data_IF_911576737635
#
_entry.id   IF_911576737635
#
_cell.length_a   1.000
_cell.length_b   1.000
_cell.length_c   1.000
_cell.angle_alpha   90.00
_cell.angle_beta   90.00
_cell.angle_gamma   90.00
#
_symmetry.space_group_name_H-M   'P 1'
#
loop_
_entity.id
_entity.type
_entity.pdbx_description
1 polymer ?
#
# COMPACT_ATOMS: atom_id res chain seq x y z
N UNK A 1 32.32 3.92 -32.83
CA UNK A 1 31.01 4.09 -32.16
C UNK A 1 30.12 2.50 -31.77
N UNK A 2 29.87 1.75 -32.92
CA UNK A 2 29.33 0.27 -32.62
C UNK A 2 29.61 -0.75 -31.54
N UNK A 3 30.80 -0.75 -31.18
CA UNK A 3 31.14 -1.24 -30.24
C UNK A 3 31.01 -1.44 -28.88
N UNK A 4 30.78 0.15 -28.20
CA UNK A 4 30.31 0.35 -26.95
C UNK A 4 29.02 0.40 -26.31
N UNK A 5 27.57 0.02 -27.85
CA UNK A 5 26.86 -0.57 -27.67
C UNK A 5 26.61 -1.32 -27.04
N UNK A 6 27.13 -2.88 -27.78
CA UNK A 6 26.95 -3.75 -27.75
C UNK A 6 27.55 -4.59 -26.54
N UNK A 7 28.83 -3.64 -25.86
CA UNK A 7 28.87 -4.18 -24.58
C UNK A 7 28.24 -3.61 -23.47
N UNK A 8 27.45 -2.27 -23.64
CA UNK A 8 26.58 -1.82 -22.59
C UNK A 8 25.07 -2.92 -22.76
N UNK A 9 24.86 -3.46 -23.96
CA UNK A 9 23.57 -4.82 -23.95
C UNK A 9 24.30 -5.62 -23.34
N UNK A 10 25.44 -6.38 -23.50
CA UNK A 10 25.87 -7.42 -23.00
C UNK A 10 25.84 -7.08 -20.79
N UNK A 11 25.99 -6.30 -20.77
CA UNK A 11 25.72 -6.01 -19.29
C UNK A 11 24.21 -5.66 -19.10
N UNK A 12 23.65 -5.33 -19.57
CA UNK A 12 21.82 -4.94 -19.00
C UNK A 12 21.08 -6.68 -19.88
N UNK A 13 21.75 -7.78 -19.67
CA UNK A 13 21.04 -8.99 -19.82
C UNK A 13 20.63 -9.36 -18.25
N UNK A 14 19.55 -9.32 -17.71
CA UNK A 14 19.22 -9.11 -16.01
C UNK A 14 19.81 -10.78 -15.85
N UNK A 15 20.48 -10.69 -15.06
CA UNK A 15 21.17 -11.97 -14.60
C UNK A 15 19.86 -13.20 -14.14
N UNK A 16 18.98 -12.71 -13.73
CA UNK A 16 18.49 -13.93 -13.54
C UNK A 16 17.68 -14.43 -14.69
N UNK A 17 17.83 -14.34 -15.92
CA UNK A 17 17.64 -15.10 -17.17
C UNK A 17 18.89 -15.87 -17.33
N UNK A 18 20.06 -16.06 -16.80
CA UNK A 18 20.77 -16.92 -16.47
C UNK A 18 21.22 -17.44 -15.80
N UNK A 19 20.83 -17.47 -14.39
CA UNK A 19 20.00 -18.11 -13.82
C UNK A 19 19.79 -19.24 -13.70
N UNK A 20 18.56 -19.37 -14.35
CA UNK A 20 17.48 -20.28 -15.25
C UNK A 20 18.26 -21.17 -15.57
N UNK A 21 18.91 -20.91 -16.86
CA UNK A 21 19.45 -21.72 -18.33
C UNK A 21 20.69 -22.12 -17.37
N UNK A 22 21.19 -22.28 -16.40
CA UNK A 22 22.10 -23.02 -15.78
C UNK A 22 21.74 -24.00 -14.84
N UNK A 23 20.45 -23.57 -14.23
CA UNK A 23 20.29 -24.65 -13.54
C UNK A 23 20.67 -24.46 -11.57
N UNK A 24 20.75 -23.08 -11.52
CA UNK A 24 21.21 -22.80 -10.36
C UNK A 24 20.01 -23.13 -9.41
N UNK A 25 20.57 -23.27 -7.97
CA UNK A 25 19.47 -23.00 -6.71
C UNK A 25 19.56 -21.84 -5.86
N UNK A 26 18.55 -21.83 -5.26
CA UNK A 26 18.37 -20.99 -3.99
C UNK A 26 19.40 -21.41 -2.95
N UNK A 27 20.47 -20.29 -2.28
CA UNK A 27 21.37 -20.32 -1.39
C UNK A 27 20.58 -20.20 -0.03
N UNK A 28 21.04 -18.76 0.14
CA UNK A 28 20.60 -18.50 2.07
C UNK A 28 19.38 -17.22 1.25
N UNK A 29 18.46 -17.24 2.14
CA UNK A 29 17.29 -16.41 1.77
C UNK A 29 17.40 -15.41 2.93
N UNK A 30 17.80 -14.01 2.88
CA UNK A 30 18.47 -12.96 3.25
C UNK A 30 17.65 -11.96 3.35
N UNK A 31 16.64 -11.78 4.82
CA UNK A 31 15.99 -10.65 4.48
C UNK A 31 16.55 -9.42 5.66
N UNK A 32 16.39 -8.05 5.13
CA UNK A 32 16.85 -7.03 5.47
C UNK A 32 15.94 -6.03 5.51
N UNK A 33 15.94 -4.99 6.74
CA UNK A 33 15.28 -3.55 6.61
C UNK A 33 13.75 -3.67 7.53
N UNK A 34 13.61 -5.45 7.71
CA UNK A 34 12.02 -6.05 8.88
C UNK A 34 12.77 -5.73 10.15
N UNK A 35 12.04 -4.66 10.58
CA UNK A 35 12.30 -4.15 11.78
C UNK A 35 11.21 -5.08 12.83
N UNK A 36 10.05 -4.79 12.91
CA UNK A 36 8.92 -5.05 13.22
C UNK A 36 7.92 -6.20 12.88
N UNK A 37 8.40 -6.23 11.59
CA UNK A 37 7.88 -7.43 10.76
C UNK A 37 8.48 -8.91 10.63
N UNK A 38 8.14 -9.79 11.34
CA UNK A 38 9.13 -11.35 11.59
C UNK A 38 9.29 -12.03 10.24
N UNK A 39 10.75 -12.19 9.76
CA UNK A 39 11.11 -13.19 9.14
C UNK A 39 10.16 -14.11 8.35
N UNK A 40 9.47 -15.01 8.84
CA UNK A 40 8.57 -15.72 8.81
C UNK A 40 7.41 -15.36 8.47
N UNK A 41 6.96 -14.39 8.46
CA UNK A 41 5.52 -13.42 7.55
C UNK A 41 6.00 -13.15 6.32
N UNK A 42 7.14 -12.68 6.03
CA UNK A 42 7.76 -12.40 5.37
C UNK A 42 8.28 -13.55 4.10
N UNK A 43 8.47 -14.50 4.55
CA UNK A 43 8.86 -15.68 3.84
C UNK A 43 7.68 -16.54 3.79
N UNK A 44 6.63 -16.75 4.59
CA UNK A 44 5.46 -17.95 3.87
C UNK A 44 4.61 -16.97 3.63
N UNK A 45 4.46 -15.89 3.61
CA UNK A 45 3.28 -15.11 2.97
C UNK A 45 3.60 -14.27 1.62
N UNK A 46 5.01 -13.90 1.51
CA UNK A 46 5.32 -13.36 0.17
C UNK A 46 6.58 -13.79 -0.72
N UNK A 47 7.22 -14.62 -0.14
CA UNK A 47 8.04 -15.17 -0.65
C UNK A 47 8.39 -16.57 -0.31
N UNK A 48 7.49 -17.44 -1.39
CA UNK A 48 7.15 -18.27 -1.05
C UNK A 48 8.47 -19.50 -1.06
N UNK A 49 9.71 -19.49 -1.30
CA UNK A 49 10.91 -19.75 -1.44
C UNK A 49 11.77 -20.46 -0.58
N UNK A 50 12.09 -21.38 -1.13
CA UNK A 50 13.05 -22.50 -0.08
C UNK A 50 14.71 -22.53 -0.51
N UNK A 51 15.42 -22.36 0.19
CA UNK A 51 16.91 -22.53 0.05
C UNK A 51 16.76 -24.27 -0.19
N UNK A 52 17.84 -24.17 -1.40
CA UNK A 52 18.14 -25.87 -2.02
C UNK A 52 16.95 -25.95 -3.05
N UNK A 53 16.15 -25.28 -3.55
CA UNK A 53 14.90 -25.16 -4.58
C UNK A 53 15.53 -24.26 -6.09
N UNK A 54 15.29 -25.18 -7.19
CA UNK A 54 15.90 -24.82 -8.22
C UNK A 54 14.79 -23.15 -8.78
N UNK A 55 15.85 -22.40 -9.28
CA UNK A 55 15.56 -21.00 -9.20
C UNK A 55 14.59 -21.24 -10.89
N UNK A 56 13.84 -20.55 -10.57
CA UNK A 56 12.75 -20.56 -11.78
C UNK A 56 12.96 -18.94 -12.20
N UNK A 57 12.95 -18.25 -13.43
CA UNK A 57 12.98 -17.68 -13.92
C UNK A 57 11.65 -16.46 -13.72
N UNK A 58 10.21 -17.10 -12.97
CA UNK A 58 9.11 -16.10 -12.46
C UNK A 58 9.18 -16.16 -11.04
N UNK A 59 10.13 -16.41 -10.24
CA UNK A 59 9.68 -17.07 -9.17
C UNK A 59 10.21 -15.22 -8.29
N UNK A 60 11.29 -15.29 -8.69
CA UNK A 60 11.76 -13.51 -8.53
C UNK A 60 11.22 -12.05 -8.35
N UNK A 61 10.25 -12.22 -9.97
CA UNK A 61 9.30 -11.84 -10.31
C UNK A 61 8.12 -11.20 -9.42
N UNK A 62 7.68 -12.82 -9.05
CA UNK A 62 6.32 -13.26 -8.51
C UNK A 62 6.68 -12.64 -7.18
N UNK A 63 7.61 -12.92 -6.78
CA UNK A 63 8.07 -12.35 -5.16
C UNK A 63 7.94 -10.87 -4.59
N UNK A 64 8.64 -10.07 -6.05
CA UNK A 64 8.63 -8.64 -5.79
C UNK A 64 6.84 -8.11 -6.05
N UNK A 65 6.04 -8.70 -7.11
CA UNK A 65 4.84 -8.28 -6.96
C UNK A 65 4.72 -8.82 -5.63
N UNK A 66 4.20 -9.84 -5.39
CA UNK A 66 3.64 -10.36 -3.88
C UNK A 66 3.67 -9.28 -2.91
N UNK A 67 5.02 -8.89 -2.39
CA UNK A 67 5.67 -7.77 -1.60
C UNK A 67 5.27 -6.49 -2.10
N UNK A 68 5.18 -6.05 -3.25
CA UNK A 68 4.92 -4.89 -3.65
C UNK A 68 3.39 -4.71 -3.69
N UNK A 69 2.35 -5.51 -3.33
CA UNK A 69 1.18 -5.39 -3.40
C UNK A 69 0.71 -5.68 -1.86
N UNK A 70 1.75 -5.84 -0.75
CA UNK A 70 1.59 -5.82 0.72
C UNK A 70 1.37 -4.16 0.65
N UNK A 71 0.39 -4.39 1.77
CA UNK A 71 0.17 -2.84 2.44
C UNK A 71 1.28 -2.72 3.73
N UNK A 72 1.74 -3.50 4.60
CA UNK A 72 2.98 -4.05 4.81
C UNK A 72 4.24 -3.29 5.40
N UNK A 73 4.50 -2.82 3.85
CA UNK A 73 5.96 -2.09 3.63
C UNK A 73 5.98 -1.45 2.86
N UNK A 74 6.52 -0.08 3.00
CA UNK A 74 6.56 1.07 2.27
C UNK A 74 7.78 1.06 1.10
N UNK A 75 8.60 0.11 1.25
CA UNK A 75 9.71 -0.16 0.00
C UNK A 75 10.02 -1.56 0.35
N UNK A 76 10.04 -2.11 -1.26
CA UNK A 76 10.08 -3.23 -1.11
C UNK A 76 11.28 -3.89 -2.63
N UNK A 77 12.69 -4.49 -2.30
CA UNK A 77 13.63 -5.36 -3.28
C UNK A 77 13.66 -6.53 -2.88
N UNK A 78 13.87 -7.43 -4.00
CA UNK A 78 13.94 -8.70 -4.45
C UNK A 78 15.49 -8.85 -5.31
N UNK A 79 16.77 -8.91 -5.09
CA UNK A 79 17.81 -9.49 -5.91
C UNK A 79 18.57 -11.18 -5.40
N UNK A 80 19.15 -11.01 -6.73
CA UNK A 80 19.68 -12.07 -6.60
C UNK A 80 20.94 -12.09 -6.80
N UNK A 81 21.68 -12.09 -6.04
CA UNK A 81 23.72 -12.61 -5.34
C UNK A 81 23.99 -13.30 -5.70
N UNK A 82 24.70 -13.50 -6.66
CA UNK A 82 26.06 -14.78 -7.28
C UNK A 82 26.53 -14.86 -5.57
N UNK A 83 26.43 -15.85 -5.13
CA UNK A 83 27.47 -15.91 -4.28
C UNK A 83 29.21 -16.62 -4.48
N UNK A 84 29.98 -16.49 -3.37
CA UNK A 84 30.90 -15.75 -3.72
C UNK A 84 32.18 -16.57 -3.65
N UNK A 85 31.87 -17.97 -4.10
CA UNK A 85 32.85 -19.09 -4.55
C UNK A 85 32.46 -20.16 -5.56
N UNK A 86 31.87 -19.69 -6.62
CA UNK A 86 31.23 -20.15 -7.80
C UNK A 86 30.34 -21.57 -7.91
N UNK A 87 29.83 -21.08 -6.49
CA UNK A 87 28.78 -22.38 -6.05
C UNK A 87 27.71 -22.32 -7.30
N UNK A 88 26.67 -23.56 -7.31
CA UNK A 88 25.65 -23.16 -8.04
C UNK A 88 24.87 -23.11 -7.08
N UNK A 89 24.64 -22.08 -6.61
CA UNK A 89 23.63 -21.56 -5.22
C UNK A 89 24.09 -19.85 -5.79
N UNK A 90 23.05 -19.65 -4.93
CA UNK A 90 22.68 -17.92 -5.45
C UNK A 90 22.03 -17.44 -4.54
N UNK A 91 22.35 -16.57 -3.62
CA UNK A 91 22.07 -16.32 -2.65
C UNK A 91 20.63 -14.89 -2.79
N UNK A 92 19.95 -15.34 -2.39
CA UNK A 92 18.28 -14.07 -2.66
C UNK A 92 18.05 -13.13 -1.45
N UNK A 93 18.53 -12.23 -1.82
CA UNK A 93 18.29 -10.75 -1.01
C UNK A 93 17.02 -10.49 -0.82
N UNK A 94 15.99 -10.15 0.03
CA UNK A 94 14.95 -9.88 0.14
C UNK A 94 15.11 -8.40 0.96
N UNK A 95 15.21 -7.23 0.46
CA UNK A 95 14.83 -5.53 1.38
C UNK A 95 13.43 -5.29 1.46
N UNK A 96 12.94 -4.79 3.17
CA UNK A 96 11.71 -4.78 2.92
C UNK A 96 11.61 -3.39 4.09
N UNK A 97 11.20 -2.25 3.76
CA UNK A 97 11.12 -1.17 4.45
C UNK A 97 9.66 -1.08 5.51
N UNK A 98 9.53 -1.26 7.01
CA UNK A 98 8.08 -1.61 7.32
C UNK A 98 7.55 -0.26 7.39
N UNK A 99 6.16 -0.42 6.98
CA UNK A 99 5.50 0.41 7.15
C UNK A 99 4.00 0.60 8.39
N UNK A 100 4.13 1.80 9.40
CA UNK A 100 3.48 1.85 10.48
C UNK A 100 2.12 1.64 10.05
N UNK A 101 0.94 0.53 10.32
CA UNK A 101 0.08 0.77 9.28
C UNK A 101 -1.14 0.76 11.04
N UNK A 102 -1.16 2.06 11.10
CA UNK A 102 -2.47 2.56 12.24
C UNK A 102 -3.43 2.27 11.49
N UNK A 103 -4.55 0.93 11.53
CA UNK A 103 -6.07 1.51 11.18
C UNK A 103 -7.19 1.80 12.62
N UNK A 104 -7.81 2.36 12.33
CA UNK A 104 -8.55 2.87 12.87
C UNK A 104 -10.19 2.99 12.35
N UNK A 105 -10.95 1.73 12.46
CA UNK A 105 -12.29 1.86 11.68
C UNK A 105 -13.61 2.68 12.82
N UNK A 106 -14.45 3.00 12.00
CA UNK A 106 -15.72 3.35 13.10
C UNK A 106 -16.51 3.57 11.94
N UNK A 107 -17.87 2.53 12.39
CA UNK A 107 -18.96 2.27 12.17
C UNK A 107 -19.89 3.40 12.62
N UNK A 108 -20.61 4.33 12.62
CA UNK A 108 -22.18 4.94 12.68
C UNK A 108 -23.20 3.72 12.36
N UNK A 109 -24.33 3.75 13.16
CA UNK A 109 -25.57 3.75 13.06
C UNK A 109 -26.47 3.73 12.16
N UNK A 110 -26.75 3.95 10.76
CA UNK A 110 -27.88 4.13 9.71
C UNK A 110 -29.27 4.82 10.65
N UNK A 111 -29.44 4.47 11.68
CA UNK A 111 -30.50 5.30 12.54
C UNK A 111 -30.18 6.61 12.88
N UNK A 112 -29.61 7.25 12.45
CA UNK A 112 -29.65 8.88 12.85
C UNK A 112 -29.84 9.71 11.37
N UNK A 113 -30.03 8.82 10.39
CA UNK A 113 -29.65 10.07 9.18
C UNK A 113 -31.41 10.27 8.92
N UNK A 114 -32.47 9.66 9.64
CA UNK A 114 -33.66 9.84 9.27
C UNK A 114 -34.46 11.36 10.22
N UNK A 115 -34.10 11.73 10.84
CA UNK A 115 -34.13 12.70 12.39
C UNK A 115 -34.06 14.19 11.30
N UNK A 116 -33.12 14.49 10.49
CA UNK A 116 -32.92 15.41 9.98
C UNK A 116 -33.95 15.95 8.93
N UNK A 117 -34.67 14.83 8.35
CA UNK A 117 -36.08 15.03 7.50
C UNK A 117 -37.54 15.32 7.97
N UNK A 118 -37.30 15.40 9.46
CA UNK A 118 -38.88 15.62 9.97
C UNK A 118 -38.80 16.57 11.35
N UNK A 119 -37.53 17.01 11.24
CA UNK A 119 -37.07 18.04 12.18
C UNK A 119 -38.01 19.71 11.95
N UNK A 120 -38.57 20.05 10.74
CA UNK A 120 -38.88 21.09 10.45
C UNK A 120 -40.39 21.03 11.08
N UNK A 121 -41.42 19.93 11.10
CA UNK A 121 -42.75 19.55 11.58
C UNK A 121 -42.69 19.63 12.98
N UNK A 122 -41.81 18.60 13.29
CA UNK A 122 -41.40 18.37 15.03
C UNK A 122 -41.38 19.87 15.76
N UNK A 123 -40.09 20.78 15.43
CA UNK A 123 -40.05 22.13 15.97
C UNK A 123 -41.15 22.98 15.59
N UNK A 124 -42.09 22.85 14.33
CA UNK A 124 -42.76 23.63 13.73
C UNK A 124 -44.23 23.78 15.41
N UNK A 125 -44.65 22.61 15.99
CA UNK A 125 -45.62 22.35 16.53
C UNK A 125 -45.58 22.86 17.60
N UNK A 126 -43.84 22.84 18.10
CA UNK A 126 -43.70 23.14 19.86
C UNK A 126 -43.41 24.19 19.82
N UNK A 127 -43.07 25.16 18.69
CA UNK A 127 -43.14 26.51 18.97
C UNK A 127 -43.87 27.31 18.35
N UNK A 128 -45.15 27.06 18.27
CA UNK A 128 -46.38 27.08 17.87
C UNK A 128 -46.56 28.52 16.44
N UNK A 129 -45.41 27.64 15.43
CA UNK A 129 -45.13 28.48 14.58
C UNK A 129 -45.42 27.70 13.22
N UNK A 130 -45.51 28.71 12.03
CA UNK A 130 -46.28 27.93 10.59
C UNK A 130 -44.59 27.56 10.60
N UNK A 131 -44.92 26.19 9.37
CA UNK A 131 -43.93 25.96 9.40
C UNK A 131 -43.08 26.42 7.92
N UNK A 132 -43.73 27.15 7.34
CA UNK A 132 -43.61 27.70 6.23
C UNK A 132 -42.50 29.29 6.49
N UNK A 133 -42.80 29.80 8.16
CA UNK A 133 -41.97 30.58 8.77
C UNK A 133 -40.22 30.09 9.16
N UNK A 134 -41.00 29.25 9.70
CA UNK A 134 -39.31 28.32 10.09
C UNK A 134 -38.24 27.74 8.93
N UNK A 135 -38.85 27.54 7.75
CA UNK A 135 -38.08 27.36 6.47
C UNK A 135 -37.79 29.00 5.85
N UNK A 136 -38.56 30.16 6.24
CA UNK A 136 -37.90 31.46 5.74
C UNK A 136 -36.80 31.24 7.33
N UNK A 137 -36.97 31.31 7.83
CA UNK A 137 -35.72 31.69 9.15
C UNK A 137 -34.38 31.16 9.02
N UNK A 138 -34.79 29.76 8.50
CA UNK A 138 -33.15 28.26 8.49
C UNK A 138 -33.06 28.89 7.11
N UNK A 139 -33.91 29.07 5.86
CA UNK A 139 -33.10 30.12 5.04
C UNK A 139 -32.48 31.20 5.23
N UNK A 140 -32.78 32.10 5.80
CA UNK A 140 -32.41 33.36 6.33
C UNK A 140 -30.61 33.16 6.90
N UNK A 141 -30.74 32.33 7.68
CA UNK A 141 -29.71 31.33 8.43
C UNK A 141 -28.67 30.90 7.58
N UNK A 142 -28.90 29.84 6.78
CA UNK A 142 -28.01 29.06 5.88
C UNK A 142 -27.39 30.19 4.73
N UNK A 143 -28.25 31.42 4.03
CA UNK A 143 -27.37 32.40 3.32
C UNK A 143 -26.18 33.02 4.27
N UNK A 144 -26.07 33.02 5.65
CA UNK A 144 -25.39 33.90 6.12
C UNK A 144 -25.66 35.26 6.06
N UNK A 145 -25.67 35.64 7.82
CA UNK A 145 -25.71 37.02 7.88
C UNK A 145 -24.29 37.97 7.07
N UNK A 146 -24.72 38.93 6.37
CA UNK A 146 -23.46 39.73 5.82
C UNK A 146 -22.87 39.83 7.14
N UNK A 147 -21.74 39.41 7.13
CA UNK A 147 -20.93 40.10 8.66
C UNK A 147 -21.19 41.88 7.82
N UNK A 148 -21.59 42.69 9.24
CA UNK A 148 -21.75 44.03 8.63
C UNK A 148 -19.98 44.65 9.25
N UNK A 149 -19.94 45.35 8.39
CA UNK A 149 -18.26 46.21 8.28
C UNK A 149 -18.58 47.26 8.17
N UNK A 150 -18.88 48.27 9.47
CA UNK A 150 -18.79 49.13 10.60
C UNK A 150 -18.07 49.06 11.78
N UNK A 151 -17.02 49.53 11.61
CA UNK A 151 -15.98 49.97 12.61
C UNK A 151 -16.12 51.49 12.32
N UNK A 152 -16.37 52.60 13.07
CA UNK A 152 -15.52 53.88 13.19
C UNK A 152 -14.55 53.34 14.06
#
# INVERSE_FOLDING_TARGET
MVAACVLAVALAIPYELFAEAAGHRYGRIMIVGNVHTPDRVILDGFVPLRPGQKIAADDVRTARVKLRASVLFSSTAVELIPNEFDSAFDDLRVSVGDRVVNWYVFSLPVETVWVASRLPEALAESIGMGTRDLLSIVEKLSRGTPRDAHAP
#
